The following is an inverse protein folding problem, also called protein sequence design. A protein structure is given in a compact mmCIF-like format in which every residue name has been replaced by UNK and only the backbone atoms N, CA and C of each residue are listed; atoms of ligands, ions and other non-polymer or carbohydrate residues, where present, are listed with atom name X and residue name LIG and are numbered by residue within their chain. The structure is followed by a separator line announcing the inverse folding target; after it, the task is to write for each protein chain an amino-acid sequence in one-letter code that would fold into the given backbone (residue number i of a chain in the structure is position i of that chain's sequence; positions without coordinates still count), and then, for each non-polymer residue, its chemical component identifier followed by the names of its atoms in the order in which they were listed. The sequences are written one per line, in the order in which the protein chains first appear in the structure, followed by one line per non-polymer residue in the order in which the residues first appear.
data_IF_123211672422
#
_entry.id   IF_123211672422
#
_cell.length_a   1.000
_cell.length_b   1.000
_cell.length_c   1.000
_cell.angle_alpha   90.00
_cell.angle_beta   90.00
_cell.angle_gamma   90.00
#
_symmetry.space_group_name_H-M   'P 1'
#
loop_
_entity.id
_entity.type
_entity.pdbx_description
1 polymer ?
#
# COMPACT_ATOMS: atom_id res chain seq x y z
N UNK A 1 9.69 -1.22 -7.67
CA UNK A 1 10.28 -1.29 -9.03
C UNK A 1 8.96 -1.44 -10.00
N UNK A 2 7.98 -0.60 -9.25
CA UNK A 2 6.84 -0.73 -9.98
C UNK A 2 6.20 1.04 -9.95
N UNK A 3 4.75 0.64 -10.24
CA UNK A 3 4.34 2.22 -10.30
C UNK A 3 2.75 1.47 -9.44
N UNK A 4 2.40 2.27 -8.28
CA UNK A 4 1.07 2.82 -7.64
C UNK A 4 0.13 4.19 -8.15
N UNK A 5 -1.03 3.46 -8.48
CA UNK A 5 -1.83 4.60 -9.21
C UNK A 5 -2.94 4.76 -7.92
N UNK A 6 -3.45 5.80 -7.25
CA UNK A 6 -4.88 6.09 -6.09
C UNK A 6 -5.63 7.18 -6.89
N UNK A 7 -6.47 6.41 -7.72
CA UNK A 7 -7.56 7.09 -8.20
C UNK A 7 -8.47 7.40 -7.52
N UNK A 8 -8.69 8.11 -7.05
CA UNK A 8 -9.42 8.61 -5.71
C UNK A 8 -11.15 8.75 -6.60
N UNK A 9 -12.44 8.91 -5.58
CA UNK A 9 -13.46 8.94 -6.52
C UNK A 9 -13.55 10.21 -7.07
N UNK A 10 -12.66 11.36 -6.51
CA UNK A 10 -13.26 12.81 -7.04
C UNK A 10 -12.03 12.86 -7.84
N UNK A 11 -11.32 12.07 -8.47
CA UNK A 11 -9.99 11.72 -9.71
C UNK A 11 -9.18 13.22 -9.71
N UNK A 12 -8.69 13.89 -8.21
CA UNK A 12 -8.21 15.10 -7.87
C UNK A 12 -6.78 14.97 -8.21
N UNK A 13 -6.32 13.59 -8.34
CA UNK A 13 -5.05 13.67 -8.37
C UNK A 13 -4.50 12.83 -9.96
N UNK A 14 -5.55 11.48 -10.19
CA UNK A 14 -5.33 10.54 -11.33
C UNK A 14 -6.94 10.63 -11.86
N UNK A 15 -6.67 10.14 -13.03
CA UNK A 15 -8.15 10.02 -13.50
C UNK A 15 -8.24 9.07 -13.83
N UNK A 16 -9.68 8.20 -13.98
CA UNK A 16 -9.85 6.64 -14.30
C UNK A 16 -9.40 6.64 -15.62
N UNK A 17 -9.36 7.39 -16.49
CA UNK A 17 -8.64 7.62 -17.49
C UNK A 17 -7.41 7.37 -17.71
N UNK A 18 -6.55 8.30 -16.83
CA UNK A 18 -4.94 8.02 -17.12
C UNK A 18 -4.94 6.95 -16.97
N UNK A 19 -5.57 6.19 -15.56
CA UNK A 19 -5.11 4.62 -15.13
C UNK A 19 -5.16 3.83 -16.54
N UNK A 20 -6.34 4.18 -17.26
CA UNK A 20 -6.81 3.62 -18.54
C UNK A 20 -5.48 3.67 -19.65
N UNK A 21 -4.98 4.69 -19.73
CA UNK A 21 -3.57 4.97 -20.57
C UNK A 21 -2.34 4.87 -20.15
N UNK A 22 -2.36 4.69 -18.70
CA UNK A 22 -0.64 4.51 -18.48
C UNK A 22 -0.78 3.01 -18.22
N UNK A 23 -1.73 2.05 -18.18
CA UNK A 23 -1.90 0.84 -17.90
C UNK A 23 -1.03 0.27 -19.35
N UNK A 24 -1.23 0.25 -20.26
CA UNK A 24 -0.80 -0.69 -21.31
C UNK A 24 1.00 -0.43 -21.49
N UNK A 25 1.02 0.98 -21.02
CA UNK A 25 2.86 1.22 -21.38
C UNK A 25 3.49 1.20 -20.37
N UNK A 26 2.72 0.63 -18.81
CA UNK A 26 3.86 0.07 -17.64
C UNK A 26 4.39 -1.30 -18.26
N UNK A 27 5.98 -1.24 -18.09
CA UNK A 27 6.68 -2.51 -18.47
C UNK A 27 7.07 -3.22 -17.76
N UNK A 28 6.87 -2.56 -16.21
CA UNK A 28 6.97 -3.12 -14.58
C UNK A 28 5.73 -3.41 -13.85
N UNK A 29 6.12 -3.38 -12.48
CA UNK A 29 4.46 -3.43 -11.69
C UNK A 29 3.70 -2.71 -11.57
N UNK A 30 2.46 -3.20 -11.91
CA UNK A 30 1.12 -1.67 -12.10
C UNK A 30 0.02 -2.06 -10.63
N UNK A 31 0.55 -1.64 -9.70
CA UNK A 31 -0.71 -1.37 -8.64
C UNK A 31 -1.94 -0.29 -8.42
N UNK A 32 -3.16 -0.88 -8.42
CA UNK A 32 -4.20 0.06 -8.24
C UNK A 32 -4.32 0.23 -7.09
N UNK A 33 -4.38 1.17 -5.75
CA UNK A 33 -5.19 1.32 -5.02
C UNK A 33 -6.25 2.54 -4.70
N UNK A 34 -7.28 2.08 -4.11
CA UNK A 34 -8.72 2.62 -3.89
C UNK A 34 -9.71 2.22 -2.98
N UNK A 35 -10.40 2.67 -2.91
CA UNK A 35 -12.17 2.25 -2.39
C UNK A 35 -12.59 1.15 -2.91
N UNK A 36 -12.94 0.14 -2.35
CA UNK A 36 -13.76 -0.98 -3.60
C UNK A 36 -15.15 -0.23 -3.41
N UNK A 37 -15.25 1.07 -4.54
CA UNK A 37 -16.67 1.14 -4.93
C UNK A 37 -16.86 0.63 -6.39
N UNK A 38 -18.28 0.20 -6.78
CA UNK A 38 -18.47 -0.54 -7.67
C UNK A 38 -17.55 0.53 -8.86
N UNK A 39 -17.62 1.51 -9.38
CA UNK A 39 -16.95 2.43 -10.51
C UNK A 39 -15.71 1.98 -10.06
N UNK A 40 -15.04 1.59 -8.81
CA UNK A 40 -13.08 1.25 -8.72
C UNK A 40 -13.37 -0.34 -8.91
N UNK A 41 -14.01 -1.16 -8.88
CA UNK A 41 -14.03 -2.68 -9.24
C UNK A 41 -14.06 -2.73 -10.65
N UNK A 42 -14.81 -2.06 -11.19
CA UNK A 42 -14.82 -1.96 -12.79
C UNK A 42 -13.74 -1.38 -13.39
N UNK A 43 -13.41 -0.48 -13.00
CA UNK A 43 -12.03 -0.22 -13.41
C UNK A 43 -10.91 -1.32 -13.40
N UNK A 44 -10.75 -2.00 -12.06
CA UNK A 44 -9.73 -2.97 -12.13
C UNK A 44 -10.14 -4.08 -12.79
N UNK A 45 -11.45 -4.82 -13.05
CA UNK A 45 -11.72 -5.48 -13.44
C UNK A 45 -11.30 -5.18 -14.81
N UNK A 46 -11.71 -4.13 -15.60
CA UNK A 46 -11.11 -3.75 -16.95
C UNK A 46 -9.74 -3.52 -17.09
N UNK A 47 -8.75 -3.46 -16.42
CA UNK A 47 -7.31 -2.43 -16.38
C UNK A 47 -6.69 -3.71 -16.38
N UNK A 48 -6.99 -4.73 -15.51
CA UNK A 48 -6.25 -5.83 -14.78
C UNK A 48 -5.01 -6.01 -14.43
N UNK A 49 -4.36 -4.78 -13.16
CA UNK A 49 -3.43 -4.98 -13.04
C UNK A 49 -2.75 -5.90 -12.10
N UNK A 50 -1.52 -5.80 -12.04
CA UNK A 50 -0.55 -6.90 -11.24
C UNK A 50 -1.31 -7.01 -9.76
N UNK A 51 -1.29 -6.01 -8.90
CA UNK A 51 -1.91 -5.94 -7.49
C UNK A 51 -2.91 -5.00 -7.89
N UNK A 52 -3.62 -5.08 -6.91
CA UNK A 52 -4.84 -3.78 -6.33
C UNK A 52 -4.77 -4.09 -5.00
N UNK A 53 -4.53 -2.42 -4.31
CA UNK A 53 -4.40 -2.27 -2.74
C UNK A 53 -5.81 -1.94 -2.52
N UNK A 54 -6.39 -2.41 -1.36
CA UNK A 54 -7.89 -1.66 -0.84
C UNK A 54 -7.68 -1.08 0.16
N UNK A 55 -8.09 0.11 0.12
CA UNK A 55 -7.91 1.31 1.03
C UNK A 55 -9.38 1.43 1.63
N UNK A 56 -9.44 1.60 2.86
CA UNK A 56 -11.02 2.35 3.29
C UNK A 56 -11.49 3.51 3.38
N UNK A 57 -10.56 4.52 2.87
CA UNK A 57 -11.22 5.56 2.26
C UNK A 57 -12.31 6.11 2.07
N UNK A 58 -13.21 7.19 3.14
CA UNK A 58 -14.18 7.94 2.13
C UNK A 58 -14.18 8.34 0.90
N UNK A 59 -15.00 8.30 0.76
CA UNK A 59 -14.52 9.98 -0.76
C UNK A 59 -14.47 11.04 -0.80
N UNK A 60 -14.66 11.61 0.61
CA UNK A 60 -14.19 12.84 1.05
C UNK A 60 -12.75 12.64 2.30
N UNK A 61 -12.04 11.95 2.19
CA UNK A 61 -11.28 11.76 2.90
C UNK A 61 -9.82 12.24 1.78
N UNK A 62 -9.58 13.46 2.76
CA UNK A 62 -8.16 14.39 1.73
C UNK A 62 -7.01 13.25 1.83
N UNK A 63 -6.92 11.93 2.67
CA UNK A 63 -5.53 11.20 2.84
C UNK A 63 -6.47 10.51 3.78
N UNK A 64 -5.55 8.67 3.03
CA UNK A 64 -5.80 8.08 4.01
C UNK A 64 -5.46 8.01 5.96
N UNK A 65 -6.57 7.82 6.58
CA UNK A 65 -6.04 7.63 7.63
C UNK A 65 -6.35 7.08 8.70
N UNK A 66 -6.81 5.70 8.17
CA UNK A 66 -6.96 4.53 8.81
C UNK A 66 -6.46 3.08 8.04
N UNK A 67 -6.47 2.41 8.78
CA UNK A 67 -6.15 0.95 8.06
C UNK A 67 -8.13 0.35 8.45
N UNK A 68 -7.91 -0.96 7.59
CA UNK A 68 -8.92 -1.72 7.26
C UNK A 68 -9.14 -2.20 8.31
N UNK A 69 -10.35 -2.02 9.38
CA UNK A 69 -11.13 -2.86 10.22
C UNK A 69 -11.57 -4.05 9.58
N UNK A 70 -10.52 -5.28 9.21
CA UNK A 70 -10.58 -6.52 8.66
C UNK A 70 -11.86 -7.56 9.51
N UNK A 71 -12.30 -6.99 10.62
CA UNK A 71 -12.96 -7.77 11.79
C UNK A 71 -14.21 -7.83 11.30
N UNK A 72 -14.65 -6.06 11.24
CA UNK A 72 -16.29 -5.73 10.85
C UNK A 72 -16.16 -5.74 9.33
N UNK A 73 -15.56 -5.67 7.90
CA UNK A 73 -15.56 -5.65 7.14
C UNK A 73 -15.18 -6.86 6.53
N UNK A 74 -15.11 -8.33 7.36
CA UNK A 74 -14.18 -9.57 6.75
C UNK A 74 -15.13 -9.84 5.33
N UNK A 75 -16.73 -9.99 5.29
CA UNK A 75 -17.48 -10.53 4.38
C UNK A 75 -17.45 -9.76 3.11
N UNK A 76 -17.27 -8.65 2.75
CA UNK A 76 -17.32 -7.84 1.96
C UNK A 76 -15.74 -7.19 1.18
N UNK A 77 -14.70 -7.68 2.76
CA UNK A 77 -14.01 -7.52 1.51
C UNK A 77 -13.26 -8.73 0.88
N UNK A 78 -13.65 -10.07 1.43
CA UNK A 78 -13.92 -11.77 1.54
C UNK A 78 -14.16 -11.33 -0.05
N UNK A 79 -15.74 -10.82 -0.27
CA UNK A 79 -16.12 -11.60 -1.67
C UNK A 79 -15.52 -10.53 -2.96
N UNK A 80 -15.23 -9.29 -2.40
CA UNK A 80 -14.22 -8.43 -3.37
C UNK A 80 -12.47 -9.35 -4.04
N UNK A 81 -12.41 -9.95 -2.63
CA UNK A 81 -10.67 -9.89 -3.13
C UNK A 81 -11.02 -11.58 -3.78
N UNK A 82 -11.59 -12.59 -3.50
CA UNK A 82 -12.37 -13.57 -4.25
C UNK A 82 -12.48 -12.89 -5.75
N UNK A 83 -13.54 -12.14 -5.61
CA UNK A 83 -13.22 -11.57 -7.56
C UNK A 83 -12.20 -11.47 -8.54
N UNK A 84 -11.33 -10.43 -7.51
CA UNK A 84 -10.15 -10.04 -7.93
C UNK A 84 -9.22 -11.28 -8.61
N UNK A 85 -8.81 -11.75 -7.25
CA UNK A 85 -8.35 -13.51 -7.49
C UNK A 85 -8.87 -14.26 -8.82
N UNK A 86 -9.81 -14.11 -8.91
CA UNK A 86 -10.75 -15.12 -10.02
C UNK A 86 -9.85 -14.72 -11.46
N UNK A 87 -9.67 -13.63 -11.84
CA UNK A 87 -8.72 -12.97 -12.80
C UNK A 87 -7.16 -12.95 -12.54
N UNK A 88 -6.92 -13.61 -11.65
CA UNK A 88 -5.36 -13.35 -11.65
C UNK A 88 -4.58 -11.93 -11.22
N UNK A 89 -5.86 -11.75 -10.65
CA UNK A 89 -5.19 -9.97 -9.78
C UNK A 89 -4.69 -10.13 -8.17
N UNK A 90 -3.23 -9.96 -7.77
CA UNK A 90 -3.00 -10.04 -6.71
C UNK A 90 -3.41 -9.17 -5.67
N UNK A 91 -3.78 -10.00 -4.58
CA UNK A 91 -4.31 -8.52 -3.38
C UNK A 91 -4.11 -8.22 -2.36
N UNK A 92 -3.78 -6.99 -1.81
CA UNK A 92 -3.54 -6.19 -0.89
C UNK A 92 -4.25 -5.20 0.07
N UNK A 93 -4.14 -5.79 1.41
CA UNK A 93 -5.35 -4.57 2.33
C UNK A 93 -4.41 -3.62 3.04
N UNK A 94 -4.83 -2.64 2.99
CA UNK A 94 -4.09 -1.41 3.66
C UNK A 94 -4.75 -1.48 5.19
N UNK A 95 -3.70 -1.70 6.40
CA UNK A 95 -4.43 -2.38 7.69
C UNK A 95 -3.29 -1.57 8.44
N UNK A 96 -3.58 -1.41 9.39
CA UNK A 96 -2.78 -0.75 10.93
C UNK A 96 -1.73 -2.14 11.06
N UNK A 97 -0.42 -1.47 12.04
CA UNK A 97 0.31 -2.35 12.62
C UNK A 97 -0.30 -3.20 13.51
N UNK A 98 -1.63 -3.83 14.04
CA UNK A 98 -2.14 -4.57 14.84
C UNK A 98 -2.57 -5.81 14.45
N UNK A 99 -1.88 -7.02 15.66
CA UNK A 99 -2.25 -8.48 15.63
C UNK A 99 -3.56 -8.69 15.09
N UNK A 100 -4.77 -8.37 15.49
CA UNK A 100 -6.02 -8.38 14.90
C UNK A 100 -6.80 -8.11 13.68
N UNK A 101 -5.89 -7.14 13.07
CA UNK A 101 -5.84 -6.87 11.39
C UNK A 101 -5.38 -7.43 10.90
N UNK A 102 -4.25 -8.30 10.94
CA UNK A 102 -3.72 -9.01 10.51
C UNK A 102 -4.08 -10.16 10.44
N UNK A 103 -4.36 -10.95 11.41
CA UNK A 103 -4.92 -12.39 11.21
C UNK A 103 -6.81 -12.11 10.92
N UNK A 104 -7.46 -11.11 10.81
CA UNK A 104 -8.20 -10.91 10.01
C UNK A 104 -8.48 -10.49 8.69
N UNK A 105 -7.25 -9.67 7.75
CA UNK A 105 -6.94 -9.66 6.87
C UNK A 105 -6.26 -11.27 5.87
N UNK A 106 -5.80 -12.07 6.91
CA UNK A 106 -5.80 -13.52 6.27
C UNK A 106 -7.18 -14.66 6.36
N UNK A 107 -7.85 -14.09 7.03
CA UNK A 107 -9.27 -14.83 6.88
C UNK A 107 -10.44 -14.01 5.63
N UNK A 108 -9.67 -13.17 5.29
CA UNK A 108 -10.36 -12.19 4.16
C UNK A 108 -9.57 -12.81 2.64
N UNK A 109 -8.97 -13.70 2.50
CA UNK A 109 -7.92 -14.74 2.02
C UNK A 109 -7.15 -13.70 0.92
N UNK A 110 -6.71 -12.52 0.81
CA UNK A 110 -6.26 -11.80 0.36
C UNK A 110 -4.86 -11.95 0.47
N UNK A 111 -3.87 -11.92 -0.65
CA UNK A 111 -2.38 -12.24 -0.79
C UNK A 111 -1.25 -11.70 0.20
N UNK A 112 -1.54 -10.31 0.46
CA UNK A 112 -0.78 -9.44 0.81
C UNK A 112 -1.64 -8.70 1.92
N UNK A 113 -1.03 -8.33 2.94
CA UNK A 113 -1.28 -6.86 3.61
C UNK A 113 -0.51 -5.37 3.28
N UNK A 114 -0.92 -4.54 3.24
CA UNK A 114 -0.06 -3.05 3.21
C UNK A 114 0.09 -2.50 4.64
N UNK A 115 0.89 -1.80 5.81
CA UNK A 115 1.13 -1.83 6.43
C UNK A 115 0.94 -0.02 6.84
N UNK A 116 -0.01 0.37 7.27
CA UNK A 116 -0.04 1.98 7.21
C UNK A 116 1.06 2.74 7.98
N UNK A 117 1.80 3.30 7.68
CA UNK A 117 2.83 3.91 8.44
C UNK A 117 2.93 4.93 9.39
N UNK A 118 1.97 5.79 8.91
CA UNK A 118 1.97 7.48 9.98
C UNK A 118 2.00 7.27 11.02
N UNK A 119 1.74 6.50 11.91
CA UNK A 119 2.64 6.28 13.35
C UNK A 119 3.96 5.92 13.33
N UNK A 120 4.37 5.10 12.56
CA UNK A 120 6.42 5.19 12.40
C UNK A 120 6.20 6.10 12.10
N UNK A 121 6.63 7.20 10.64
CA UNK A 121 6.95 8.21 10.61
C UNK A 121 6.72 9.44 11.99
N UNK A 122 5.10 9.18 12.48
CA UNK A 122 5.13 10.61 13.38
C UNK A 122 6.21 10.01 14.54
N UNK A 123 6.53 9.03 15.07
CA UNK A 123 7.43 8.98 15.79
C UNK A 123 8.66 8.71 15.98
N UNK A 124 9.02 8.29 14.86
CA UNK A 124 10.39 7.88 14.47
C UNK A 124 11.54 9.04 14.65
N UNK A 125 11.54 10.46 14.81
CA UNK A 125 12.02 11.04 15.29
C UNK A 125 12.55 11.64 16.49
N UNK A 126 10.93 10.72 17.67
CA UNK A 126 11.67 10.78 19.27
C UNK A 126 12.09 9.63 19.34
N UNK A 127 11.88 8.29 18.79
CA UNK A 127 11.58 6.89 19.31
C UNK A 127 12.09 5.77 18.49
N UNK A 128 12.54 6.35 17.61
CA UNK A 128 13.01 5.06 16.18
C UNK A 128 12.87 3.66 16.68
N UNK A 129 13.16 3.12 17.45
CA UNK A 129 13.00 1.84 18.04
C UNK A 129 11.63 1.52 18.42
N UNK A 130 11.29 2.34 19.37
CA UNK A 130 9.91 2.25 19.77
C UNK A 130 9.10 2.45 18.53
N UNK A 131 8.69 3.16 17.95
CA UNK A 131 8.46 3.62 16.58
C UNK A 131 7.89 2.60 15.84
N UNK A 132 9.36 1.49 15.31
CA UNK A 132 8.97 0.71 14.32
C UNK A 132 8.70 -1.08 14.87
N UNK A 133 8.77 -1.14 16.41
CA UNK A 133 8.20 -2.25 17.04
C UNK A 133 6.93 -2.90 16.11
N UNK A 134 5.82 -2.08 16.51
CA UNK A 134 4.75 -3.12 15.99
C UNK A 134 4.48 -3.29 14.68
N UNK A 135 5.29 -3.16 13.87
CA UNK A 135 5.56 -3.12 12.23
C UNK A 135 6.62 -4.40 12.34
N UNK A 136 7.54 -4.10 13.04
CA UNK A 136 8.38 -5.88 12.71
C UNK A 136 7.47 -6.80 13.92
N UNK A 137 6.73 -6.84 14.61
CA UNK A 137 5.98 -7.97 14.94
C UNK A 137 4.82 -8.14 14.19
N UNK A 138 4.08 -7.05 13.44
CA UNK A 138 2.78 -7.50 12.58
C UNK A 138 3.74 -8.10 11.16
N UNK A 139 5.12 -7.53 10.74
CA UNK A 139 5.68 -8.69 9.57
C UNK A 139 5.54 -9.98 9.79
N UNK A 140 6.51 -10.05 11.42
CA UNK A 140 7.16 -11.94 12.14
C UNK A 140 5.06 -12.41 11.88
N UNK A 141 4.32 -12.27 12.46
CA UNK A 141 2.94 -12.41 12.24
C UNK A 141 2.36 -12.82 10.79
N UNK A 142 2.66 -11.82 9.93
CA UNK A 142 1.82 -11.90 8.68
C UNK A 142 2.60 -12.67 8.02
N UNK A 143 4.04 -12.98 8.00
CA UNK A 143 4.30 -14.06 7.48
C UNK A 143 4.07 -15.44 8.29
N UNK A 144 4.41 -15.15 9.60
CA UNK A 144 3.37 -16.95 9.52
C UNK A 144 2.41 -17.23 8.99
N UNK A 145 1.06 -16.20 8.83
CA UNK A 145 0.31 -16.73 8.16
C UNK A 145 0.36 -16.68 6.94
N UNK A 146 1.35 -16.96 6.32
CA UNK A 146 1.40 -16.75 4.91
C UNK A 146 0.88 -15.61 3.48
N UNK A 147 1.11 -14.27 4.53
CA UNK A 147 0.72 -13.53 3.94
C UNK A 147 1.67 -12.43 3.52
N UNK A 148 2.28 -12.36 2.19
CA UNK A 148 3.06 -11.25 1.97
C UNK A 148 2.89 -9.50 2.03
N UNK A 149 3.89 -8.91 2.34
CA UNK A 149 3.89 -7.34 3.41
C UNK A 149 4.11 -6.35 2.07
N UNK A 150 3.86 -5.77 2.43
CA UNK A 150 3.92 -4.27 2.05
C UNK A 150 3.74 -3.05 3.02
N UNK A 151 4.30 -1.53 3.06
CA UNK A 151 4.14 -0.66 3.44
C UNK A 151 4.32 0.36 3.10
N UNK A 152 2.87 1.64 3.60
CA UNK A 152 2.98 2.60 2.24
C UNK A 152 2.83 3.83 3.59
N UNK A 153 2.63 4.93 2.94
CA UNK A 153 2.31 6.37 3.68
C UNK A 153 3.31 6.79 4.76
N UNK A 154 3.47 8.18 4.18
CA UNK A 154 4.26 8.90 4.85
C UNK A 154 6.01 8.52 5.59
N UNK A 155 6.29 7.63 4.84
CA UNK A 155 7.73 7.02 3.97
C UNK A 155 8.26 8.23 3.59
N UNK A 156 9.67 8.49 3.94
CA UNK A 156 10.44 9.68 3.40
C UNK A 156 12.25 9.06 3.14
N UNK A 157 13.03 9.83 2.73
CA UNK A 157 14.33 9.50 2.52
C UNK A 157 14.92 9.50 4.20
N UNK A 158 14.36 10.33 4.75
CA UNK A 158 15.21 9.75 6.33
C UNK A 158 14.91 8.71 7.18
N UNK A 159 13.38 8.07 7.24
CA UNK A 159 13.01 7.08 8.06
C UNK A 159 12.32 5.84 7.02
N UNK A 160 12.63 6.03 5.73
CA UNK A 160 12.38 4.57 4.93
C UNK A 160 13.65 3.54 5.57
N UNK A 161 14.81 4.23 5.00
CA UNK A 161 16.19 3.21 5.15
C UNK A 161 16.33 2.89 6.64
N UNK A 162 15.81 2.88 7.85
CA UNK A 162 15.58 2.74 9.02
C UNK A 162 14.26 1.23 8.86
N UNK A 163 13.30 1.79 8.54
CA UNK A 163 12.13 0.88 8.66
C UNK A 163 12.54 -0.38 7.74
N UNK A 164 13.39 -0.39 6.85
CA UNK A 164 13.14 -1.42 5.91
C UNK A 164 14.28 -2.29 6.45
N UNK A 165 15.12 -1.75 7.20
CA UNK A 165 16.27 -2.78 7.67
C UNK A 165 15.55 -3.35 8.93
N UNK A 166 14.95 -2.65 9.14
CA UNK A 166 14.15 -3.06 10.79
C UNK A 166 13.20 -4.18 10.52
N UNK A 167 12.32 -3.93 9.24
CA UNK A 167 10.91 -4.91 9.14
C UNK A 167 11.36 -5.76 8.22
N UNK A 168 11.28 -7.01 8.98
CA UNK A 168 11.47 -8.54 8.30
C UNK A 168 10.86 -8.85 7.16
N UNK A 169 11.00 -9.18 5.70
CA UNK A 169 10.18 -9.88 4.88
C UNK A 169 9.32 -8.87 3.96
N UNK A 170 9.60 -7.43 3.85
CA UNK A 170 9.31 -6.52 3.92
C UNK A 170 9.00 -6.77 2.22
N UNK A 171 8.21 -6.80 1.16
CA UNK A 171 7.78 -7.05 -0.19
C UNK A 171 8.19 -5.74 -0.39
N UNK A 172 7.77 -4.47 -0.78
CA UNK A 172 7.27 -3.43 -1.43
C UNK A 172 6.74 -2.42 -0.25
N UNK A 173 7.11 -1.00 -0.56
CA UNK A 173 6.68 0.05 -0.73
C UNK A 173 6.41 0.91 -1.57
N UNK A 174 4.92 1.46 -0.90
CA UNK A 174 4.56 2.52 -1.55
C UNK A 174 5.07 4.13 -1.23
N UNK A 175 5.50 5.08 -2.08
CA UNK A 175 5.75 6.31 -1.76
C UNK A 175 5.33 7.40 -2.31
N UNK A 176 4.40 8.00 -2.04
CA UNK A 176 3.91 9.14 -2.90
C UNK A 176 3.99 10.54 -2.52
N UNK A 177 3.65 11.47 -1.64
CA UNK A 177 3.47 12.69 -1.29
C UNK A 177 5.24 12.83 -1.32
N UNK A 178 6.12 12.41 -0.41
CA UNK A 178 7.28 12.39 -0.13
C UNK A 178 8.06 12.42 -1.48
N UNK A 179 7.61 11.69 -2.19
CA UNK A 179 8.65 11.36 -3.19
C UNK A 179 8.71 12.36 -4.36
N UNK A 180 7.47 12.77 -4.27
CA UNK A 180 6.69 13.98 -5.45
C UNK A 180 7.38 15.10 -4.86
N UNK A 181 7.33 15.58 -3.43
CA UNK A 181 8.16 16.99 -3.20
C UNK A 181 9.71 16.88 -3.10
N UNK A 182 10.13 15.60 -2.83
CA UNK A 182 11.77 15.55 -3.26
C UNK A 182 11.94 15.97 -4.37
N UNK A 183 11.23 14.96 -5.47
CA UNK A 183 11.68 15.45 -6.96
C UNK A 183 11.21 16.69 -7.63
N UNK A 184 10.96 18.23 -6.95
CA UNK A 184 10.79 18.75 -7.04
C UNK A 184 11.74 19.88 -6.97
N UNK A 185 13.47 19.39 -5.90
CA UNK A 185 14.38 19.78 -5.65
C UNK A 185 15.25 18.95 -6.47
N UNK A 186 14.85 17.63 -6.19
CA UNK A 186 16.51 16.72 -6.94
C UNK A 186 16.00 15.87 -8.27
N UNK A 187 14.96 16.25 -8.73
CA UNK A 187 14.63 15.87 -9.94
C UNK A 187 13.93 14.43 -9.96
N UNK A 188 12.88 14.03 -10.46
CA UNK A 188 12.18 12.40 -10.38
C UNK A 188 13.34 11.08 -10.58
N UNK A 189 13.70 11.38 -11.62
CA UNK A 189 15.13 10.47 -12.05
C UNK A 189 16.42 9.72 -10.25
N UNK A 190 16.26 11.06 -10.03
CA UNK A 190 17.84 11.09 -9.22
C UNK A 190 16.69 10.96 -7.52
N UNK A 191 15.67 11.19 -7.72
CA UNK A 191 14.64 10.80 -6.05
C UNK A 191 14.38 9.90 -6.04
N UNK A 192 13.87 9.17 -7.47
CA UNK A 192 13.74 7.41 -7.34
C UNK A 192 14.77 6.85 -6.70
N UNK A 193 16.12 7.35 -7.20
CA UNK A 193 16.95 6.44 -7.65
C UNK A 193 17.96 6.61 -5.47
N UNK A 194 17.63 7.41 -4.94
CA UNK A 194 17.55 7.53 -4.10
C UNK A 194 16.68 6.86 -2.95
N UNK A 195 15.33 7.03 -3.01
CA UNK A 195 14.65 5.91 -2.60
C UNK A 195 14.92 4.28 -2.84
N UNK A 196 15.27 3.80 -4.11
CA UNK A 196 15.91 2.62 -4.42
C UNK A 196 17.40 2.27 -3.41
N UNK A 197 17.92 3.39 -3.08
CA UNK A 197 19.27 3.18 -2.18
C UNK A 197 18.97 2.96 -0.70
N UNK A 198 17.56 3.42 -0.04
CA UNK A 198 17.09 3.18 1.03
C UNK A 198 16.80 1.52 1.20
N UNK A 199 16.27 0.99 0.06
CA UNK A 199 15.98 -0.20 0.27
C UNK A 199 16.81 -1.65 -0.32
N UNK A 200 17.94 -0.94 -0.61
CA UNK A 200 19.24 -1.50 -1.13
C UNK A 200 19.77 -2.59 0.73
N UNK A 201 19.80 -3.73 0.51
CA UNK A 201 20.70 -4.57 1.65
C UNK A 201 22.35 -4.22 1.44
#
# INVERSE_FOLDING_TARGET
EGITLHPRPDERHITYNDVRQIAPIVTTELNIEGYPSESFIDLVLSVKPHQVTLVPDSPDAITSDAGWDTLVHLSFLKSIILEFKAIGIRTSLFVEAEPKYIVGAKETQTDRIELYTESYARQYVKHKEKAVKPFVESAILAKELGLGINAGHDLNLQNLKYFASSVPFLDEVSIGHALISDALYLGLEKTIQCYKNCLSK
#
